data_IF_975179942835
#
_entry.id   IF_975179942835
#
_cell.length_a   1.000
_cell.length_b   1.000
_cell.length_c   1.000
_cell.angle_alpha   90.00
_cell.angle_beta   90.00
_cell.angle_gamma   90.00
#
_symmetry.space_group_name_H-M   'P 1'
#
loop_
_entity.id
_entity.type
_entity.pdbx_description
1 polymer ?
#
# COMPACT_ATOMS: atom_id res chain seq x y z
N UNK A 1 18.09 18.04 7.23
CA UNK A 1 18.90 16.61 7.16
C UNK A 1 19.09 15.69 6.28
N UNK A 2 20.35 15.71 5.43
CA UNK A 2 20.95 15.41 4.60
C UNK A 2 20.10 13.85 4.50
N UNK A 3 19.07 13.27 3.62
CA UNK A 3 19.17 12.27 3.45
C UNK A 3 20.02 11.29 2.70
N UNK A 4 20.13 10.53 3.95
CA UNK A 4 21.56 9.26 3.81
C UNK A 4 21.22 8.61 2.79
N UNK A 5 21.32 8.53 1.33
CA UNK A 5 21.03 7.56 0.29
C UNK A 5 21.76 6.26 0.83
N UNK A 6 21.31 5.24 0.69
CA UNK A 6 21.63 3.81 0.86
C UNK A 6 21.49 3.26 -0.68
N UNK A 7 22.60 2.92 -1.33
CA UNK A 7 22.39 2.13 -2.14
C UNK A 7 21.97 0.41 -2.12
N UNK A 8 21.08 0.15 -2.49
CA UNK A 8 20.73 -1.58 -2.68
C UNK A 8 20.51 -2.00 -4.01
N UNK A 9 21.03 -2.96 -4.61
CA UNK A 9 21.10 -3.87 -5.42
C UNK A 9 19.68 -5.09 -5.56
N UNK A 10 19.14 -5.07 -6.53
CA UNK A 10 18.18 -6.01 -6.44
C UNK A 10 17.85 -6.31 -8.41
N UNK A 11 17.27 -7.97 -7.80
CA UNK A 11 17.20 -8.43 -9.52
C UNK A 11 15.83 -8.23 -9.84
N UNK A 12 15.69 -8.09 -11.01
CA UNK A 12 14.18 -7.46 -11.55
C UNK A 12 14.04 -8.42 -13.16
N UNK A 13 13.17 -9.22 -12.77
CA UNK A 13 12.66 -9.90 -14.15
C UNK A 13 13.10 -9.31 -15.29
N UNK A 14 13.53 -9.76 -16.55
CA UNK A 14 13.63 -9.08 -17.88
C UNK A 14 12.45 -7.89 -18.22
N UNK A 15 11.08 -8.34 -18.51
CA UNK A 15 9.92 -7.80 -18.79
C UNK A 15 9.46 -6.80 -17.57
N UNK A 16 9.61 -7.11 -16.26
CA UNK A 16 9.66 -6.24 -15.65
C UNK A 16 10.57 -4.97 -15.87
N UNK A 17 11.34 -5.19 -15.90
CA UNK A 17 12.58 -4.18 -15.86
C UNK A 17 12.32 -3.07 -17.01
N UNK A 18 11.63 -4.27 -18.72
CA UNK A 18 11.36 -3.21 -19.49
C UNK A 18 10.55 -2.34 -19.37
N UNK A 19 8.87 -2.77 -18.82
CA UNK A 19 8.12 -2.08 -18.48
C UNK A 19 8.45 -0.85 -17.46
N UNK A 20 9.31 -1.12 -16.58
CA UNK A 20 9.61 0.20 -15.77
C UNK A 20 10.58 0.94 -16.37
N UNK A 21 11.38 0.82 -17.57
CA UNK A 21 12.13 1.64 -18.42
C UNK A 21 11.32 2.67 -19.30
N UNK A 22 10.29 1.72 -19.67
CA UNK A 22 9.23 2.40 -20.51
C UNK A 22 8.39 3.48 -19.51
N UNK A 23 8.14 3.17 -18.33
CA UNK A 23 7.24 3.95 -17.17
C UNK A 23 8.26 5.08 -17.15
N UNK A 24 9.59 4.79 -16.19
CA UNK A 24 10.66 5.92 -16.43
C UNK A 24 10.72 7.11 -17.26
N UNK A 25 10.52 6.53 -18.30
CA UNK A 25 11.04 7.53 -19.85
C UNK A 25 9.11 8.65 -19.38
N UNK A 26 8.11 8.01 -19.60
CA UNK A 26 7.20 8.36 -19.45
C UNK A 26 6.46 9.17 -18.43
N UNK A 27 7.53 9.30 -17.38
CA UNK A 27 7.50 10.29 -16.29
C UNK A 27 8.42 10.73 -15.63
N UNK A 28 9.05 11.10 -17.03
CA UNK A 28 10.63 11.89 -16.65
C UNK A 28 11.71 11.49 -15.06
N UNK A 29 11.40 10.58 -14.84
CA UNK A 29 11.88 9.53 -13.72
C UNK A 29 13.22 8.70 -14.06
N UNK A 30 13.51 8.04 -12.86
CA UNK A 30 13.97 6.89 -13.11
C UNK A 30 13.89 5.93 -12.37
N UNK A 31 14.24 4.52 -12.70
CA UNK A 31 13.83 3.38 -12.02
C UNK A 31 13.71 3.15 -10.67
N UNK A 32 14.60 3.65 -10.27
CA UNK A 32 15.25 3.63 -8.63
C UNK A 32 14.49 4.82 -7.61
N UNK A 33 14.12 6.06 -8.49
CA UNK A 33 12.54 6.40 -8.31
C UNK A 33 11.39 5.70 -8.30
N UNK A 34 11.25 5.23 -9.11
CA UNK A 34 9.90 4.59 -9.28
C UNK A 34 9.84 3.40 -8.28
N UNK A 35 10.84 2.61 -8.36
CA UNK A 35 11.08 1.73 -7.48
C UNK A 35 10.45 2.22 -6.06
N UNK A 36 11.59 3.09 -5.66
CA UNK A 36 11.57 3.86 -4.34
C UNK A 36 10.39 4.34 -3.37
N UNK A 37 9.61 4.46 -4.42
CA UNK A 37 7.92 4.97 -4.20
C UNK A 37 6.71 3.95 -4.15
N UNK A 38 7.20 2.66 -4.97
CA UNK A 38 6.26 1.78 -5.29
C UNK A 38 6.79 0.90 -3.44
N UNK A 39 7.86 1.08 -2.93
CA UNK A 39 8.55 0.53 -1.74
C UNK A 39 7.60 1.29 -0.86
N UNK A 40 7.71 2.50 -1.05
CA UNK A 40 7.39 3.29 0.37
C UNK A 40 6.03 3.44 0.21
N UNK A 41 5.04 3.50 -0.46
CA UNK A 41 3.85 3.26 -0.73
C UNK A 41 3.49 2.16 -0.13
N UNK A 42 3.91 0.90 -0.79
CA UNK A 42 3.64 -0.77 0.11
C UNK A 42 3.36 -0.70 1.68
N UNK A 43 4.63 0.02 2.22
CA UNK A 43 4.99 0.06 3.69
C UNK A 43 4.01 1.14 4.18
N UNK A 44 3.49 2.49 3.42
CA UNK A 44 2.77 3.21 4.31
C UNK A 44 1.08 2.52 4.49
N UNK A 45 0.48 1.33 3.07
CA UNK A 45 -0.66 0.88 3.56
C UNK A 45 -0.36 0.39 4.42
N UNK A 46 0.88 -0.64 4.53
CA UNK A 46 0.53 -1.69 6.28
C UNK A 46 0.37 -0.60 7.22
N UNK A 47 1.30 0.91 7.11
CA UNK A 47 1.31 1.25 8.52
C UNK A 47 -0.02 1.57 8.71
N UNK A 48 -1.10 2.18 7.51
CA UNK A 48 -2.14 2.62 7.72
C UNK A 48 -2.93 1.54 8.39
N UNK A 49 -2.97 0.18 8.30
CA UNK A 49 -3.79 -1.00 8.66
C UNK A 49 -3.50 -1.18 10.05
N UNK A 50 -2.29 -1.30 10.44
CA UNK A 50 -1.67 -1.40 11.96
C UNK A 50 -2.55 -0.21 12.78
N UNK A 51 -2.57 1.00 12.34
CA UNK A 51 -2.70 2.18 12.61
C UNK A 51 -4.51 1.82 12.99
N UNK A 52 -5.27 1.54 12.08
CA UNK A 52 -6.74 0.97 12.32
C UNK A 52 -7.00 0.22 13.11
N UNK A 53 -6.09 -0.84 13.35
CA UNK A 53 -5.85 -1.65 14.08
C UNK A 53 -5.93 -1.18 15.55
N UNK A 54 -5.14 -0.76 15.66
CA UNK A 54 -4.44 0.39 17.06
C UNK A 54 -6.07 1.26 17.70
N UNK A 55 -6.03 1.67 16.55
CA UNK A 55 -7.38 3.03 16.87
C UNK A 55 -8.65 2.17 17.62
N UNK A 56 -9.05 0.62 16.91
CA UNK A 56 -10.26 -0.28 16.67
C UNK A 56 -9.90 -1.39 17.86
N UNK A 57 -9.18 -1.30 18.64
CA UNK A 57 -8.79 -2.19 19.37
C UNK A 57 -9.74 -2.27 21.04
N UNK A 58 -10.20 -1.52 21.18
CA UNK A 58 -11.47 -0.99 22.11
C UNK A 58 -12.65 -1.43 21.58
N UNK A 59 -13.04 -1.65 20.39
CA UNK A 59 -14.45 -1.39 20.14
C UNK A 59 -14.85 -2.96 20.24
N UNK A 60 -16.07 -3.44 20.48
CA UNK A 60 -16.62 -4.48 21.42
C UNK A 60 -17.01 -5.78 19.68
N UNK A 61 -16.23 -6.70 20.08
CA UNK A 61 -16.62 -7.55 18.69
C UNK A 61 -18.36 -7.40 18.39
N UNK A 62 -18.78 -7.43 17.14
CA UNK A 62 -19.86 -7.47 16.57
C UNK A 62 -20.42 -8.56 16.36
N UNK A 63 -21.77 -9.36 16.63
CA UNK A 63 -22.15 -11.27 16.12
C UNK A 63 -22.40 -10.37 14.66
N UNK A 64 -21.78 -11.23 13.57
CA UNK A 64 -22.02 -11.26 12.44
C UNK A 64 -23.67 -10.72 11.34
N UNK A 65 -24.39 -11.81 12.33
CA UNK A 65 -25.78 -11.65 12.23
C UNK A 65 -26.14 -10.30 12.39
N UNK A 66 -26.10 -9.65 13.63
CA UNK A 66 -26.72 -8.70 13.75
C UNK A 66 -25.68 -7.17 12.80
N UNK A 67 -24.68 -7.38 12.30
CA UNK A 67 -24.13 -6.48 11.17
C UNK A 67 -25.42 -6.98 10.04
N UNK A 68 -25.46 -7.83 9.13
CA UNK A 68 -26.35 -8.29 8.38
C UNK A 68 -27.88 -8.01 8.58
N UNK A 69 -28.52 -8.16 9.82
CA UNK A 69 -29.91 -7.32 9.61
C UNK A 69 -29.59 -6.21 9.70
N UNK A 70 -29.31 -5.11 10.34
CA UNK A 70 -28.64 -3.76 10.71
C UNK A 70 -27.92 -2.85 8.83
N UNK A 71 -27.59 -3.93 8.06
CA UNK A 71 -27.33 -3.46 6.64
C UNK A 71 -29.21 -3.89 5.74
N UNK A 72 -29.40 -4.82 6.30
CA UNK A 72 -30.56 -4.93 5.35
C UNK A 72 -31.80 -3.93 5.56
N UNK A 73 -32.20 -3.74 7.08
CA UNK A 73 -32.73 -2.59 7.87
C UNK A 73 -32.46 -1.12 6.53
N UNK A 74 -30.87 -0.87 6.82
CA UNK A 74 -30.14 0.49 5.87
C UNK A 74 -30.41 0.33 4.48
N UNK A 75 -30.82 -0.87 3.92
CA UNK A 75 -31.25 -0.69 2.30
C UNK A 75 -29.53 -1.11 1.71
N UNK A 76 -28.45 -1.55 2.92
CA UNK A 76 -26.90 -1.82 1.93
C UNK A 76 -27.15 -2.90 1.61
N UNK A 77 -28.26 -3.70 1.55
CA UNK A 77 -27.63 -5.34 1.42
C UNK A 77 -29.02 -6.00 0.48
#
# INVERSE_FOLDING_TARGET
MKSQQKRATIYLEATLHKALRVKAVETDSTISKIVGQAVRRSLAEDAEDIAAFRLRAHEPDLPLENVLKDLKRRGLL
#
